data_IF_048867533253
#
_entry.id   IF_048867533253
#
_cell.length_a   1.000
_cell.length_b   1.000
_cell.length_c   1.000
_cell.angle_alpha   90.00
_cell.angle_beta   90.00
_cell.angle_gamma   90.00
#
_symmetry.space_group_name_H-M   'P 1'
#
loop_
_entity.id
_entity.type
_entity.pdbx_description
1 polymer ?
#
# COMPACT_ATOMS: atom_id res chain seq x y z
N UNK A 1 19.01 9.69 36.35
CA UNK A 1 18.18 9.11 35.65
C UNK A 1 18.36 8.23 36.19
N UNK A 2 17.16 7.34 37.09
CA UNK A 2 17.15 6.03 36.78
C UNK A 2 16.06 5.29 35.96
N UNK A 3 15.99 4.70 35.10
CA UNK A 3 15.44 4.25 34.04
C UNK A 3 14.92 3.02 34.76
N UNK A 4 14.27 1.94 34.30
CA UNK A 4 13.68 0.89 34.80
C UNK A 4 14.52 -0.26 33.61
N UNK A 5 14.22 -1.57 33.77
CA UNK A 5 14.56 -2.60 33.70
C UNK A 5 13.98 -2.57 32.14
N UNK A 6 15.03 -2.46 31.50
CA UNK A 6 14.88 -2.32 29.54
C UNK A 6 15.22 -3.51 28.76
N UNK A 7 14.87 -4.12 28.06
CA UNK A 7 14.87 -5.19 27.40
C UNK A 7 15.30 -5.15 26.16
N UNK A 8 16.50 -5.82 25.31
CA UNK A 8 16.74 -5.45 24.00
C UNK A 8 15.55 -6.62 23.01
N UNK A 9 15.13 -5.45 22.34
CA UNK A 9 14.38 -6.51 20.60
C UNK A 9 15.08 -6.30 19.79
N UNK A 10 14.84 -7.65 19.17
CA UNK A 10 15.03 -7.06 17.54
C UNK A 10 14.09 -7.60 16.78
N UNK A 11 13.51 -7.32 15.68
CA UNK A 11 12.75 -7.29 14.90
C UNK A 11 13.60 -7.42 13.42
N UNK A 12 13.09 -8.70 12.85
CA UNK A 12 13.57 -9.08 11.27
C UNK A 12 12.00 -9.06 10.66
N UNK A 13 12.23 -8.16 9.83
CA UNK A 13 11.10 -7.66 8.70
C UNK A 13 10.90 -8.82 7.76
N UNK A 14 10.07 -9.17 6.90
CA UNK A 14 10.18 -9.37 5.34
C UNK A 14 10.50 -8.15 4.67
N UNK A 15 11.11 -8.21 3.49
CA UNK A 15 12.34 -7.46 2.78
C UNK A 15 11.41 -8.20 0.97
N UNK A 16 10.41 -8.50 0.54
CA UNK A 16 9.94 -8.83 -0.28
C UNK A 16 9.51 -7.54 -0.68
N UNK A 17 10.16 -6.56 -2.23
CA UNK A 17 10.09 -5.88 -2.72
C UNK A 17 9.24 -5.60 -4.12
N UNK A 18 8.69 -4.77 -4.44
CA UNK A 18 7.94 -4.33 -5.67
C UNK A 18 8.84 -3.68 -6.08
N UNK A 19 9.71 -4.15 -7.41
CA UNK A 19 10.25 -3.23 -8.06
C UNK A 19 9.70 -2.18 -9.11
N UNK A 20 8.60 -2.78 -9.91
CA UNK A 20 7.82 -1.79 -10.58
C UNK A 20 6.47 -1.53 -9.79
N UNK A 21 6.52 -0.62 -8.68
CA UNK A 21 5.11 -0.15 -8.48
C UNK A 21 3.76 0.28 -9.13
N UNK A 22 4.25 1.28 -10.66
CA UNK A 22 3.54 1.72 -11.22
C UNK A 22 2.70 -0.17 -11.70
N UNK A 23 3.51 -0.78 -12.30
CA UNK A 23 2.99 -1.64 -13.05
C UNK A 23 2.27 -2.77 -12.47
N UNK A 24 2.56 -3.26 -10.75
CA UNK A 24 2.13 -3.97 -9.71
C UNK A 24 1.11 -3.61 -9.80
N UNK A 25 0.66 -2.73 -9.04
CA UNK A 25 -0.79 -1.71 -9.01
C UNK A 25 -1.94 -2.25 -9.59
N UNK A 26 -1.25 -1.64 -11.27
CA UNK A 26 -2.18 -2.05 -12.46
C UNK A 26 -2.47 -3.85 -12.88
N UNK A 27 -1.35 -4.35 -12.55
CA UNK A 27 -2.04 -5.89 -12.11
C UNK A 27 -2.65 -6.28 -11.21
N UNK A 28 -2.78 -5.98 -10.09
CA UNK A 28 -3.18 -6.12 -8.89
C UNK A 28 -4.84 -5.65 -9.14
N UNK A 29 -4.91 -4.45 -9.95
CA UNK A 29 -6.10 -3.51 -10.48
C UNK A 29 -7.02 -4.48 -11.29
N UNK A 30 -6.18 -5.31 -12.11
CA UNK A 30 -6.67 -6.19 -13.62
C UNK A 30 -8.03 -7.34 -12.55
N UNK A 31 -6.77 -8.04 -11.36
CA UNK A 31 -7.33 -9.21 -10.79
C UNK A 31 -8.93 -8.90 -10.22
N UNK A 32 -9.22 -7.76 -9.51
CA UNK A 32 -10.27 -7.24 -9.10
C UNK A 32 -11.61 -7.29 -9.71
N UNK A 33 -11.31 -7.18 -11.16
CA UNK A 33 -12.54 -7.25 -12.70
C UNK A 33 -13.20 -5.93 -12.38
N UNK A 34 -12.91 -4.85 -12.23
CA UNK A 34 -13.32 -3.49 -12.13
C UNK A 34 -14.60 -3.49 -12.86
N UNK A 35 -14.52 -3.71 -14.15
CA UNK A 35 -15.25 -3.99 -15.12
C UNK A 35 -17.02 -4.67 -15.08
N UNK A 36 -16.63 -5.83 -13.98
CA UNK A 36 -18.23 -6.22 -13.47
C UNK A 36 -18.22 -5.69 -12.64
N UNK A 37 -17.86 -4.43 -11.70
CA UNK A 37 -18.22 -3.95 -11.18
C UNK A 37 -18.39 -2.27 -10.88
N UNK A 38 -17.80 -1.65 -11.72
CA UNK A 38 -18.11 -0.39 -12.06
C UNK A 38 -18.87 0.04 -13.66
N UNK A 39 -19.90 0.90 -13.40
CA UNK A 39 -20.50 0.72 -14.59
C UNK A 39 -19.58 2.05 -14.70
N UNK A 40 -20.02 2.91 -16.62
CA UNK A 40 -20.24 3.80 -17.13
C UNK A 40 -21.06 4.86 -16.26
N UNK A 41 -20.42 5.83 -16.00
CA UNK A 41 -21.17 7.43 -15.10
C UNK A 41 -20.82 7.24 -13.62
N UNK A 42 -20.41 5.74 -13.09
CA UNK A 42 -19.92 5.51 -12.07
C UNK A 42 -18.62 6.59 -11.71
N UNK A 43 -18.85 7.57 -10.48
CA UNK A 43 -17.92 7.80 -9.61
C UNK A 43 -16.89 7.01 -8.34
N UNK A 44 -15.51 7.48 -8.14
CA UNK A 44 -15.61 6.36 -7.31
C UNK A 44 -14.23 7.03 -6.51
N UNK A 45 -14.20 6.27 -5.53
CA UNK A 45 -13.29 7.35 -4.41
C UNK A 45 -12.01 6.80 -4.00
N UNK A 46 -11.11 7.17 -4.44
CA UNK A 46 -9.58 6.19 -4.11
C UNK A 46 -9.15 6.87 -2.40
N UNK A 47 -9.08 6.07 -1.28
CA UNK A 47 -8.94 6.91 -0.38
C UNK A 47 -7.17 6.58 -0.32
N UNK A 48 -6.99 7.55 0.86
CA UNK A 48 -5.39 7.47 1.27
C UNK A 48 -5.17 6.97 2.90
N UNK A 49 -4.05 6.23 3.32
CA UNK A 49 -4.28 6.18 4.61
C UNK A 49 -2.38 7.08 5.46
N UNK A 50 -2.84 7.84 6.96
CA UNK A 50 -1.97 8.11 7.36
C UNK A 50 -1.15 7.05 7.90
N UNK A 51 -0.91 5.79 7.85
CA UNK A 51 0.10 4.99 8.24
C UNK A 51 1.42 4.93 7.59
N UNK A 52 1.63 5.71 6.95
CA UNK A 52 3.18 5.69 6.72
C UNK A 52 3.77 4.56 5.59
N UNK A 53 2.55 4.52 4.77
CA UNK A 53 2.53 3.46 3.56
C UNK A 53 3.86 3.94 2.90
N UNK A 54 5.04 3.24 2.31
CA UNK A 54 5.65 3.78 1.47
C UNK A 54 5.35 4.12 -0.01
N UNK A 55 6.01 5.24 -0.31
CA UNK A 55 5.88 5.69 -2.17
C UNK A 55 4.58 6.07 -2.18
N UNK A 56 3.66 5.93 -1.24
CA UNK A 56 2.14 6.22 -1.58
C UNK A 56 1.33 7.09 -2.39
N UNK A 57 2.42 8.41 -2.90
CA UNK A 57 2.21 8.78 -3.89
C UNK A 57 1.99 8.89 -5.45
N UNK A 58 3.18 7.74 -5.88
CA UNK A 58 3.34 6.85 -6.96
C UNK A 58 2.24 6.11 -6.90
N UNK A 59 1.64 4.84 -5.69
CA UNK A 59 1.06 4.51 -5.68
C UNK A 59 -0.42 5.03 -6.28
N UNK A 60 -1.12 5.54 -5.21
CA UNK A 60 -1.64 6.19 -5.68
C UNK A 60 -2.68 6.96 -7.21
N UNK A 61 -1.23 7.71 -7.47
CA UNK A 61 -1.31 7.82 -9.03
C UNK A 61 -1.24 6.64 -10.34
N UNK A 62 -1.32 5.53 -9.58
CA UNK A 62 -0.45 4.49 -10.88
C UNK A 62 -2.45 4.05 -10.92
N UNK A 63 -2.97 4.18 -9.69
CA UNK A 63 -4.70 3.68 -10.43
C UNK A 63 -5.63 4.09 -11.42
#
# INVERSE_FOLDING_TARGET
MNFPSMYRVRQTFDRTRVEDIPGTVKEELKRLALEKKVKPGQRVALTAGSRGVANMAVILRAA
#
